data_IF_472378835914
#
_entry.id   IF_472378835914
#
_cell.length_a   1.000
_cell.length_b   1.000
_cell.length_c   1.000
_cell.angle_alpha   90.00
_cell.angle_beta   90.00
_cell.angle_gamma   90.00
#
_symmetry.space_group_name_H-M   'P 1'
#
loop_
_entity.id
_entity.type
_entity.pdbx_description
1 polymer ?
#
# COMPACT_ATOMS: atom_id res chain seq x y z
N UNK A 1 -53.82 21.26 -13.09
CA UNK A 1 -54.33 22.13 -13.73
C UNK A 1 -53.43 23.43 -14.03
N UNK A 2 -52.64 23.49 -14.57
CA UNK A 2 -52.87 23.55 -16.31
C UNK A 2 -52.88 25.56 -15.91
N UNK A 3 -52.14 26.30 -16.26
CA UNK A 3 -51.32 26.52 -17.28
C UNK A 3 -50.22 27.84 -16.89
N UNK A 4 -49.34 27.80 -17.77
CA UNK A 4 -47.94 28.86 -18.08
C UNK A 4 -48.80 30.25 -18.08
N UNK A 5 -47.44 31.02 -18.37
CA UNK A 5 -47.61 32.42 -19.55
C UNK A 5 -47.33 33.59 -19.51
N UNK A 6 -46.24 34.22 -18.96
CA UNK A 6 -45.76 35.43 -19.83
C UNK A 6 -45.45 36.85 -18.98
N UNK A 7 -44.57 37.41 -19.59
CA UNK A 7 -44.34 38.76 -19.75
C UNK A 7 -44.40 39.79 -18.83
N UNK A 8 -43.48 41.01 -18.23
CA UNK A 8 -42.54 42.07 -19.34
C UNK A 8 -41.97 43.11 -18.41
N UNK A 9 -40.96 43.59 -18.68
CA UNK A 9 -40.64 45.07 -17.92
C UNK A 9 -38.97 44.87 -17.42
N UNK A 10 -38.08 45.33 -18.23
CA UNK A 10 -37.31 46.77 -18.56
C UNK A 10 -36.95 47.79 -17.41
N UNK A 11 -36.10 47.99 -16.95
CA UNK A 11 -35.23 48.56 -17.32
C UNK A 11 -34.04 48.61 -16.42
N UNK A 12 -32.37 48.70 -16.67
CA UNK A 12 -31.57 49.73 -16.59
C UNK A 12 -30.21 49.38 -16.95
N UNK A 13 -29.76 50.34 -17.73
CA UNK A 13 -28.12 50.35 -18.36
C UNK A 13 -27.27 51.42 -17.79
N UNK A 14 -25.74 50.97 -17.36
CA UNK A 14 -24.91 51.92 -17.20
C UNK A 14 -24.03 51.61 -18.03
N UNK A 15 -24.08 52.10 -19.10
CA UNK A 15 -22.39 52.29 -19.96
C UNK A 15 -21.24 53.21 -18.99
N UNK A 16 -20.27 52.13 -18.73
CA UNK A 16 -19.18 53.01 -18.47
C UNK A 16 -18.14 52.83 -19.76
N UNK A 17 -18.22 53.88 -20.84
CA UNK A 17 -17.18 53.94 -21.84
C UNK A 17 -15.87 53.87 -21.82
N UNK A 18 -14.97 52.40 -21.84
CA UNK A 18 -13.76 52.98 -21.81
C UNK A 18 -13.20 52.67 -23.77
N UNK A 19 -12.46 53.98 -23.87
CA UNK A 19 -11.95 54.24 -25.02
C UNK A 19 -10.51 53.23 -25.61
N UNK A 20 -10.78 52.98 -26.57
CA UNK A 20 -9.48 52.29 -27.54
C UNK A 20 -8.12 52.97 -27.17
N UNK A 21 -7.12 52.93 -26.83
CA UNK A 21 -5.65 52.89 -27.18
C UNK A 21 -5.44 51.65 -27.85
N UNK A 22 -5.35 51.87 -29.01
CA UNK A 22 -4.14 51.50 -29.95
C UNK A 22 -3.13 51.29 -29.38
N UNK A 23 -2.39 50.93 -28.77
CA UNK A 23 -0.45 50.59 -28.76
C UNK A 23 -0.28 49.24 -30.26
N UNK A 24 0.30 50.31 -30.47
CA UNK A 24 1.08 48.96 -31.60
C UNK A 24 2.14 48.03 -30.91
N UNK A 25 1.86 46.58 -31.02
CA UNK A 25 2.86 46.05 -30.94
C UNK A 25 4.46 46.06 -31.30
N UNK A 26 5.39 46.69 -30.29
CA UNK A 26 6.65 46.76 -30.80
C UNK A 26 7.35 45.46 -31.36
N UNK A 27 8.07 45.85 -32.36
CA UNK A 27 9.12 44.92 -32.99
C UNK A 27 9.75 44.16 -32.10
N UNK A 28 9.47 42.61 -31.99
CA UNK A 28 10.36 41.94 -31.39
C UNK A 28 12.43 41.95 -31.73
N UNK A 29 12.86 42.29 -31.15
CA UNK A 29 14.34 42.40 -31.25
C UNK A 29 15.03 41.19 -31.20
N UNK A 30 15.26 40.40 -31.80
CA UNK A 30 16.32 39.33 -32.13
C UNK A 30 16.73 39.47 -30.58
N UNK A 31 16.73 38.79 -29.61
CA UNK A 31 17.37 38.72 -28.46
C UNK A 31 18.14 37.20 -28.32
N UNK A 32 18.80 36.80 -29.11
CA UNK A 32 19.79 35.65 -29.19
C UNK A 32 20.20 34.66 -28.30
N UNK A 33 19.99 35.30 -26.49
CA UNK A 33 21.05 34.98 -25.70
C UNK A 33 20.59 34.58 -24.58
N UNK A 34 19.50 34.23 -24.44
CA UNK A 34 18.53 33.11 -23.32
C UNK A 34 18.78 31.61 -23.74
N UNK A 35 19.14 31.21 -24.88
CA UNK A 35 19.94 29.83 -24.74
C UNK A 35 20.70 29.63 -24.33
N UNK A 36 21.41 29.66 -23.39
CA UNK A 36 22.53 29.41 -22.51
C UNK A 36 22.20 29.29 -21.17
N UNK A 37 21.03 29.90 -20.63
CA UNK A 37 20.32 29.64 -19.34
C UNK A 37 19.82 28.29 -18.95
N UNK A 38 19.79 27.36 -19.85
CA UNK A 38 18.65 25.82 -20.03
C UNK A 38 20.01 25.09 -19.77
N UNK A 39 21.46 24.94 -19.32
CA UNK A 39 22.34 24.43 -19.16
C UNK A 39 22.65 23.26 -18.02
N UNK A 40 22.19 24.66 -16.78
CA UNK A 40 22.12 24.69 -15.16
C UNK A 40 21.06 24.41 -15.15
N UNK A 41 19.91 24.60 -15.30
CA UNK A 41 18.59 23.49 -15.04
C UNK A 41 18.77 22.12 -14.93
N UNK A 42 19.34 21.30 -16.65
CA UNK A 42 19.48 20.09 -16.55
C UNK A 42 20.43 19.08 -15.33
N UNK A 43 21.67 19.93 -15.44
CA UNK A 43 22.43 19.77 -13.91
C UNK A 43 21.90 19.18 -12.85
N UNK A 44 20.57 19.97 -12.87
CA UNK A 44 20.42 20.71 -11.17
C UNK A 44 18.72 19.34 -11.48
N UNK A 45 18.75 19.18 -12.32
CA UNK A 45 17.41 18.13 -12.44
C UNK A 45 18.14 17.01 -12.50
N UNK A 46 19.04 16.43 -13.23
CA UNK A 46 19.97 15.26 -12.90
C UNK A 46 20.42 14.74 -11.56
N UNK A 47 20.97 15.89 -10.89
CA UNK A 47 21.15 16.05 -9.23
C UNK A 47 19.78 15.47 -8.46
N UNK A 48 18.85 15.83 -9.02
CA UNK A 48 17.48 15.69 -8.03
C UNK A 48 17.51 14.17 -8.45
N UNK A 49 17.22 14.15 -9.72
CA UNK A 49 17.16 12.36 -9.75
C UNK A 49 17.75 11.50 -9.43
N UNK A 50 19.15 11.78 -9.35
CA UNK A 50 20.31 10.87 -8.61
C UNK A 50 19.92 10.61 -7.04
N UNK A 51 19.78 11.87 -6.44
CA UNK A 51 19.15 11.77 -5.01
C UNK A 51 18.09 11.26 -4.88
N UNK A 52 17.26 11.38 -5.65
CA UNK A 52 16.06 10.39 -5.79
C UNK A 52 16.11 9.21 -5.23
N UNK A 53 17.10 8.45 -6.17
CA UNK A 53 17.32 7.03 -6.83
C UNK A 53 17.90 6.49 -5.63
N UNK A 54 18.83 7.48 -5.03
CA UNK A 54 19.72 7.53 -3.95
C UNK A 54 19.10 6.77 -2.55
N UNK A 55 17.95 7.66 -2.64
CA UNK A 55 16.71 7.92 -1.65
C UNK A 55 16.05 6.20 -1.67
N UNK A 56 15.89 6.08 -2.45
CA UNK A 56 14.75 5.16 -2.76
C UNK A 56 15.23 3.00 -2.69
N UNK A 57 16.86 3.59 -2.98
CA UNK A 57 17.86 2.20 -3.07
C UNK A 57 18.31 2.10 -1.38
N UNK A 58 18.16 3.28 -0.74
CA UNK A 58 18.40 3.12 0.99
C UNK A 58 17.32 2.70 1.25
N UNK A 59 15.91 2.88 1.22
CA UNK A 59 14.73 2.21 1.58
C UNK A 59 14.50 0.98 0.90
N UNK A 60 14.85 0.50 -0.25
CA UNK A 60 14.25 -0.60 -0.38
C UNK A 60 15.37 -2.04 0.56
N UNK A 61 17.01 -1.36 1.15
CA UNK A 61 17.30 -1.97 1.72
C UNK A 61 17.42 -2.16 3.25
N UNK A 62 16.66 -1.10 3.73
CA UNK A 62 16.17 -1.00 4.80
C UNK A 62 14.79 -1.60 5.34
N UNK A 63 14.16 -2.40 4.09
CA UNK A 63 13.04 -3.13 3.75
C UNK A 63 13.03 -4.33 3.66
N UNK A 64 14.05 -4.97 2.94
CA UNK A 64 14.83 -5.77 2.94
C UNK A 64 15.89 -6.72 3.66
N UNK A 65 16.17 -6.10 4.55
CA UNK A 65 16.45 -6.45 5.95
C UNK A 65 15.62 -6.49 7.32
N UNK A 66 14.26 -5.58 7.27
CA UNK A 66 13.10 -6.56 7.59
C UNK A 66 12.56 -7.50 7.10
N UNK A 67 12.49 -7.70 6.57
CA UNK A 67 12.05 -8.84 5.66
C UNK A 67 12.66 -9.98 6.34
N UNK A 68 13.41 -9.91 6.42
CA UNK A 68 15.24 -11.09 6.63
C UNK A 68 14.94 -11.14 7.45
N UNK A 69 14.98 -10.00 8.88
CA UNK A 69 14.66 -10.36 10.14
C UNK A 69 13.46 -10.74 10.56
N UNK A 70 12.45 -11.06 10.21
CA UNK A 70 11.16 -11.26 9.86
C UNK A 70 11.08 -13.20 9.79
N UNK A 71 11.69 -12.82 8.65
CA UNK A 71 12.05 -14.31 8.50
C UNK A 71 12.56 -15.29 9.24
N UNK A 72 13.64 -15.06 9.64
CA UNK A 72 14.89 -15.54 10.31
C UNK A 72 13.61 -15.47 12.06
N UNK A 73 12.72 -14.81 12.31
CA UNK A 73 12.46 -15.22 13.41
C UNK A 73 10.82 -15.85 13.12
N UNK A 74 10.29 -16.12 12.08
CA UNK A 74 9.71 -17.41 12.21
C UNK A 74 10.47 -18.86 11.81
N UNK A 75 11.80 -18.66 11.22
CA UNK A 75 12.33 -19.99 10.67
C UNK A 75 12.74 -20.60 12.21
N UNK A 76 12.71 -19.64 13.33
CA UNK A 76 13.31 -20.06 14.73
C UNK A 76 11.95 -20.45 15.41
N UNK A 77 10.62 -20.07 15.15
CA UNK A 77 9.62 -20.22 15.83
C UNK A 77 9.17 -21.64 15.43
N UNK A 78 9.57 -22.04 13.98
CA UNK A 78 9.05 -23.33 13.40
C UNK A 78 9.77 -24.31 13.91
N UNK A 79 11.52 -23.97 13.84
CA UNK A 79 12.41 -24.75 14.21
C UNK A 79 11.66 -25.35 15.66
N UNK A 80 11.29 -24.49 16.63
CA UNK A 80 10.63 -24.62 18.29
C UNK A 80 9.69 -25.21 18.11
N UNK A 81 9.02 -25.40 17.42
CA UNK A 81 7.68 -25.89 17.21
C UNK A 81 7.82 -27.78 16.74
N UNK A 82 8.62 -28.01 15.51
CA UNK A 82 9.30 -29.14 15.20
C UNK A 82 9.74 -29.52 16.64
N UNK A 83 10.65 -29.00 17.56
CA UNK A 83 12.02 -29.59 18.18
C UNK A 83 10.47 -29.95 19.37
N UNK A 84 9.88 -29.14 19.80
CA UNK A 84 8.40 -29.42 20.44
C UNK A 84 7.81 -30.80 19.95
N UNK A 85 7.49 -30.63 19.21
CA UNK A 85 6.63 -32.15 18.41
C UNK A 85 7.26 -33.31 18.43
N UNK A 86 8.90 -33.29 18.13
CA UNK A 86 9.67 -34.38 18.11
C UNK A 86 10.04 -34.96 19.40
N UNK A 87 9.86 -34.48 20.21
CA UNK A 87 10.35 -34.50 22.07
C UNK A 87 9.06 -35.02 22.87
N UNK A 88 8.53 -36.01 22.83
CA UNK A 88 7.59 -36.77 23.82
C UNK A 88 8.16 -36.68 25.19
N UNK A 89 9.01 -35.43 25.66
CA UNK A 89 9.72 -35.13 27.31
C UNK A 89 8.54 -34.07 27.56
N UNK A 90 8.42 -33.99 29.06
CA UNK A 90 7.24 -33.17 29.35
C UNK A 90 7.56 -31.72 29.35
N UNK A 91 6.77 -30.87 29.33
CA UNK A 91 7.77 -29.24 29.19
C UNK A 91 8.30 -28.99 30.52
N UNK A 92 9.52 -28.96 30.34
CA UNK A 92 10.35 -27.67 30.85
C UNK A 92 10.15 -26.18 30.81
N UNK A 93 8.92 -25.36 31.16
CA UNK A 93 9.16 -24.35 30.80
C UNK A 93 9.77 -23.36 31.54
N UNK A 94 10.86 -22.75 31.19
CA UNK A 94 11.65 -21.74 32.15
C UNK A 94 11.16 -20.34 31.22
N UNK A 95 10.34 -19.32 32.50
CA UNK A 95 10.13 -18.03 32.74
C UNK A 95 9.09 -17.94 31.44
N UNK A 96 7.99 -18.02 32.56
CA UNK A 96 7.10 -16.27 32.49
C UNK A 96 5.92 -16.42 33.72
N UNK A 97 6.40 -15.54 34.66
CA UNK A 97 6.05 -14.92 36.01
C UNK A 97 4.61 -14.10 36.08
N UNK A 98 4.29 -14.90 36.05
CA UNK A 98 2.45 -14.21 36.45
C UNK A 98 1.51 -15.17 37.60
N UNK A 99 0.53 -14.50 38.15
CA UNK A 99 -0.31 -15.11 39.70
C UNK A 99 -1.41 -15.12 39.53
N UNK A 100 -1.93 -16.45 39.05
CA UNK A 100 -3.35 -16.46 38.97
C UNK A 100 -3.76 -18.22 39.74
N UNK A 101 -3.37 -18.38 40.73
CA UNK A 101 -3.16 -19.64 41.77
C UNK A 101 -3.16 -19.36 43.01
N UNK A 102 -4.02 -18.23 43.52
CA UNK A 102 -4.50 -17.95 45.03
C UNK A 102 -6.15 -17.99 44.27
N UNK A 103 -6.73 -19.27 44.53
CA UNK A 103 -8.13 -19.25 44.72
C UNK A 103 -8.77 -21.01 45.24
N UNK A 104 -7.93 -21.43 45.82
CA UNK A 104 -8.61 -23.13 46.00
C UNK A 104 -8.02 -23.24 47.78
N UNK A 105 -8.15 -22.72 48.73
CA UNK A 105 -7.93 -23.35 50.01
C UNK A 105 -9.67 -23.94 50.62
N UNK A 106 -10.11 -23.62 50.40
CA UNK A 106 -11.69 -23.91 51.09
C UNK A 106 -11.95 -25.26 50.81
N UNK A 107 -12.24 -26.06 50.18
CA UNK A 107 -12.45 -27.68 49.60
C UNK A 107 -10.96 -28.53 50.88
N UNK A 108 -10.57 -27.87 51.21
CA UNK A 108 -8.99 -28.92 51.29
C UNK A 108 -9.37 -28.62 53.32
N UNK A 109 -10.09 -27.70 53.78
CA UNK A 109 -9.91 -27.64 55.15
C UNK A 109 -11.66 -28.65 55.23
N UNK A 110 -12.34 -28.60 54.49
CA UNK A 110 -13.88 -29.58 54.95
C UNK A 110 -13.21 -30.72 55.30
N UNK A 111 -11.97 -31.16 54.63
CA UNK A 111 -12.04 -32.79 54.62
C UNK A 111 -11.72 -33.19 55.94
N UNK A 112 -10.30 -32.04 56.31
CA UNK A 112 -9.93 -32.60 57.65
C UNK A 112 -10.45 -32.37 59.10
N UNK A 113 -11.44 -31.48 58.97
CA UNK A 113 -13.00 -31.53 60.23
C UNK A 113 -13.32 -32.83 59.98
N UNK A 114 -13.80 -33.26 58.77
CA UNK A 114 -14.63 -34.26 58.88
C UNK A 114 -14.12 -35.68 59.43
N UNK A 115 -13.25 -35.69 58.98
CA UNK A 115 -11.90 -36.58 59.89
C UNK A 115 -11.70 -36.55 61.17
N UNK A 116 -11.69 -35.70 61.92
CA UNK A 116 -12.22 -35.39 62.86
C UNK A 116 -13.26 -35.65 63.72
N UNK A 117 -14.15 -35.36 62.99
CA UNK A 117 -15.48 -35.84 63.64
C UNK A 117 -15.77 -37.50 63.60
N UNK A 118 -15.37 -38.15 62.43
CA UNK A 118 -15.30 -39.34 62.65
C UNK A 118 -14.54 -40.68 63.97
N UNK A 119 -13.48 -40.12 64.07
CA UNK A 119 -12.58 -40.38 65.35
C UNK A 119 -12.94 -39.93 66.44
N UNK A 120 -14.07 -38.58 66.55
CA UNK A 120 -14.64 -38.64 68.03
C UNK A 120 -15.67 -39.01 68.33
N UNK A 121 -16.69 -39.56 67.15
CA UNK A 121 -17.82 -40.62 67.21
C UNK A 121 -17.22 -42.00 67.09
N UNK A 122 -16.06 -42.76 67.05
CA UNK A 122 -15.69 -44.04 67.11
C UNK A 122 -15.24 -43.87 68.68
N UNK A 123 -14.54 -42.63 69.40
CA UNK A 123 -14.52 -42.75 70.56
C UNK A 123 -15.52 -42.73 71.67
N UNK A 124 -16.52 -41.79 71.23
CA UNK A 124 -17.56 -42.21 72.00
C UNK A 124 -18.40 -42.99 72.31
N UNK A 125 -18.33 -44.36 71.32
CA UNK A 125 -18.77 -45.32 71.04
C UNK A 125 -17.86 -46.66 72.27
N UNK A 126 -16.85 -46.21 72.54
CA UNK A 126 -15.74 -47.09 73.12
C UNK A 126 -16.21 -46.33 74.64
N UNK A 127 -16.65 -45.78 74.64
CA UNK A 127 -16.54 -45.17 76.31
C UNK A 127 -18.19 -45.33 77.10
N UNK A 128 -19.11 -45.65 75.83
CA UNK A 128 -20.94 -46.55 76.48
C UNK A 128 -20.27 -48.01 76.50
N UNK A 129 -19.07 -48.47 76.44
CA UNK A 129 -18.95 -50.06 76.68
C UNK A 129 -18.20 -50.07 78.15
N UNK A 130 -17.74 -49.18 78.62
CA UNK A 130 -16.76 -49.41 79.98
C UNK A 130 -17.30 -48.71 81.37
N UNK A 131 -19.00 -49.36 81.27
CA UNK A 131 -19.38 -48.50 82.86
C UNK A 131 -20.22 -50.07 83.23
N UNK A 132 -20.18 -50.95 84.18
CA UNK A 132 -21.05 -51.74 84.64
C UNK A 132 -21.24 -51.09 85.92
N UNK A 133 -22.41 -50.97 86.36
CA UNK A 133 -23.36 -50.59 87.53
C UNK A 133 -24.42 -50.88 87.57
N UNK A 134 -24.05 -52.06 88.54
CA UNK A 134 -25.83 -52.84 89.44
C UNK A 134 -26.86 -52.19 89.36
N UNK A 135 -27.90 -52.47 88.78
CA UNK A 135 -29.26 -52.31 89.81
C UNK A 135 -30.51 -52.74 88.92
N UNK A 136 -31.16 -53.52 88.81
CA UNK A 136 -32.62 -53.88 88.84
C UNK A 136 -33.39 -53.06 87.27
N UNK A 137 -33.47 -54.59 86.50
CA UNK A 137 -34.77 -54.75 85.53
C UNK A 137 -35.04 -56.21 84.75
N UNK A 138 -35.84 -56.61 85.53
CA UNK A 138 -36.43 -58.37 85.13
C UNK A 138 -37.43 -57.17 83.78
N UNK A 139 -36.57 -57.17 82.59
CA UNK A 139 -37.25 -57.18 80.92
C UNK A 139 -36.82 -56.82 79.99
N UNK A 140 -36.74 -57.98 79.05
CA UNK A 140 -36.92 -57.37 77.17
C UNK A 140 -35.73 -57.73 76.75
N UNK A 141 -35.34 -59.32 76.94
CA UNK A 141 -34.78 -59.99 75.91
C UNK A 141 -35.23 -59.17 74.23
N UNK A 142 -36.23 -58.34 74.08
CA UNK A 142 -36.83 -58.31 72.87
C UNK A 142 -35.95 -56.64 72.48
N UNK A 143 -35.50 -55.66 73.25
CA UNK A 143 -34.91 -54.70 73.36
C UNK A 143 -33.53 -54.98 72.90
N UNK A 144 -33.18 -55.82 73.19
CA UNK A 144 -31.56 -55.98 73.19
C UNK A 144 -31.43 -56.55 71.62
N UNK A 145 -32.83 -57.53 70.89
CA UNK A 145 -32.89 -57.66 69.62
C UNK A 145 -32.91 -56.62 68.56
N UNK A 146 -33.56 -55.78 69.33
CA UNK A 146 -33.94 -54.54 68.36
C UNK A 146 -33.01 -53.61 68.09
N UNK A 147 -31.81 -53.27 69.52
CA UNK A 147 -30.39 -52.80 69.82
C UNK A 147 -30.04 -53.23 68.60
N UNK A 148 -29.58 -54.53 68.41
CA UNK A 148 -28.44 -55.27 67.61
C UNK A 148 -28.90 -55.09 66.45
N UNK A 149 -30.03 -55.10 65.33
CA UNK A 149 -30.51 -54.95 64.32
C UNK A 149 -30.41 -53.52 64.23
N UNK A 150 -30.84 -52.29 64.66
CA UNK A 150 -30.43 -50.91 64.59
C UNK A 150 -29.10 -51.18 64.19
N UNK A 151 -27.92 -51.02 65.19
CA UNK A 151 -26.26 -51.38 65.00
C UNK A 151 -26.33 -51.88 64.06
N UNK A 152 -26.75 -52.78 62.99
CA UNK A 152 -26.80 -53.95 61.71
C UNK A 152 -26.76 -53.02 60.87
N UNK A 153 -28.19 -52.20 60.97
CA UNK A 153 -28.33 -51.58 59.96
C UNK A 153 -27.70 -49.96 59.83
N UNK A 154 -27.28 -49.87 60.63
CA UNK A 154 -26.61 -48.73 61.05
C UNK A 154 -25.10 -48.58 60.20
N UNK A 155 -24.10 -50.26 60.50
CA UNK A 155 -23.34 -50.57 59.48
C UNK A 155 -23.08 -50.64 58.26
N UNK A 156 -24.22 -51.33 57.74
CA UNK A 156 -24.86 -51.63 56.69
C UNK A 156 -24.58 -49.92 55.72
N UNK A 157 -25.77 -49.16 56.37
CA UNK A 157 -25.81 -47.89 55.78
C UNK A 157 -24.23 -46.85 55.44
N UNK A 158 -23.30 -47.31 56.62
CA UNK A 158 -22.05 -46.39 56.35
C UNK A 158 -21.65 -47.33 55.46
N UNK A 159 -21.26 -48.61 55.63
CA UNK A 159 -20.72 -49.37 54.23
C UNK A 159 -20.91 -48.77 53.13
N UNK A 160 -21.80 -48.33 52.96
CA UNK A 160 -22.81 -48.02 51.66
C UNK A 160 -22.73 -46.32 51.18
N UNK A 161 -22.42 -45.69 52.34
CA UNK A 161 -21.88 -43.95 52.39
C UNK A 161 -20.33 -44.35 51.90
N UNK A 162 -19.56 -45.17 52.70
CA UNK A 162 -18.29 -45.23 52.43
C UNK A 162 -17.75 -45.67 50.91
N UNK A 163 -18.50 -46.60 50.61
CA UNK A 163 -18.60 -47.18 48.99
C UNK A 163 -18.84 -46.03 48.57
N UNK A 164 -20.10 -45.34 48.11
CA UNK A 164 -20.44 -44.25 47.75
C UNK A 164 -19.58 -42.95 47.54
N UNK A 165 -18.86 -42.67 48.65
CA UNK A 165 -18.13 -41.43 49.04
C UNK A 165 -16.81 -41.83 47.73
N UNK A 166 -16.14 -43.63 47.92
CA UNK A 166 -14.79 -43.80 46.96
C UNK A 166 -15.46 -43.84 45.59
N UNK A 167 -16.80 -43.89 45.19
CA UNK A 167 -16.92 -43.94 43.80
C UNK A 167 -17.43 -42.30 43.74
N UNK A 168 -17.43 -41.31 44.21
CA UNK A 168 -17.48 -40.13 44.04
C UNK A 168 -15.69 -39.53 43.80
N UNK A 169 -15.23 -39.80 45.02
CA UNK A 169 -13.93 -39.11 44.80
C UNK A 169 -12.80 -39.96 44.07
N UNK A 170 -13.21 -41.18 43.12
CA UNK A 170 -12.23 -41.96 42.08
C UNK A 170 -13.16 -41.38 40.69
N UNK A 171 -14.73 -40.70 40.94
CA UNK A 171 -15.20 -39.70 40.00
C UNK A 171 -14.53 -38.33 39.50
N UNK A 172 -14.28 -37.87 40.47
CA UNK A 172 -13.84 -36.60 40.90
C UNK A 172 -12.22 -36.59 40.69
N UNK A 173 -11.39 -37.02 40.93
CA UNK A 173 -10.40 -37.54 40.87
C UNK A 173 -9.56 -38.18 39.19
N UNK A 174 -10.17 -38.96 38.67
CA UNK A 174 -10.08 -39.70 37.46
C UNK A 174 -10.84 -39.50 36.57
N UNK A 175 -12.01 -39.53 36.69
CA UNK A 175 -13.08 -39.44 34.95
C UNK A 175 -12.88 -38.16 34.63
N UNK A 176 -13.29 -37.13 35.68
CA UNK A 176 -13.76 -35.93 35.24
C UNK A 176 -12.77 -34.91 35.03
N UNK A 177 -11.49 -35.17 35.29
CA UNK A 177 -10.33 -34.35 34.64
C UNK A 177 -9.97 -34.74 32.99
N UNK A 178 -9.89 -35.23 32.65
CA UNK A 178 -9.38 -35.43 31.65
C UNK A 178 -10.89 -35.13 30.39
N UNK A 179 -11.86 -35.48 30.99
CA UNK A 179 -13.26 -35.30 30.43
C UNK A 179 -13.41 -33.93 30.38
N UNK A 180 -13.47 -32.86 31.46
CA UNK A 180 -12.89 -31.15 31.10
C UNK A 180 -11.92 -30.52 30.19
N UNK A 181 -11.06 -31.69 30.58
CA UNK A 181 -9.81 -30.92 29.69
C UNK A 181 -10.27 -31.30 27.83
N UNK A 182 -10.82 -32.67 27.82
CA UNK A 182 -11.51 -32.96 26.12
C UNK A 182 -12.56 -31.72 25.54
N UNK A 183 -12.71 -31.23 26.76
CA UNK A 183 -14.01 -30.42 26.67
C UNK A 183 -13.74 -28.56 26.08
N UNK A 184 -12.41 -28.97 27.40
CA UNK A 184 -11.93 -27.08 27.14
C UNK A 184 -11.30 -27.30 26.06
N UNK A 185 -10.63 -28.16 25.26
CA UNK A 185 -9.65 -28.48 24.19
C UNK A 185 -11.05 -28.13 22.99
N UNK A 186 -11.52 -28.82 22.83
CA UNK A 186 -13.11 -28.54 21.83
C UNK A 186 -13.62 -27.10 22.00
N UNK A 187 -13.49 -26.49 23.05
CA UNK A 187 -13.80 -25.41 23.17
C UNK A 187 -12.47 -24.22 22.71
N UNK A 188 -11.62 -24.63 22.36
CA UNK A 188 -10.57 -23.51 21.87
C UNK A 188 -10.53 -23.87 20.68
N UNK A 189 -10.64 -24.88 19.97
CA UNK A 189 -10.57 -25.39 18.96
C UNK A 189 -11.01 -24.61 17.95
N UNK A 190 -12.34 -24.06 17.88
CA UNK A 190 -12.88 -22.89 17.17
C UNK A 190 -12.32 -21.57 17.05
N UNK A 191 -11.73 -21.05 18.67
CA UNK A 191 -10.95 -20.13 18.57
C UNK A 191 -9.65 -19.90 17.64
N UNK A 192 -8.97 -20.87 18.03
CA UNK A 192 -7.92 -21.34 17.19
C UNK A 192 -7.94 -21.26 15.50
N UNK A 193 -9.31 -21.99 15.26
CA UNK A 193 -9.37 -21.82 13.86
C UNK A 193 -9.75 -20.46 13.39
N UNK A 194 -10.48 -19.70 14.05
CA UNK A 194 -10.86 -18.26 13.63
C UNK A 194 -9.15 -17.29 13.69
N UNK A 195 -8.35 -17.85 14.25
CA UNK A 195 -7.18 -17.38 14.76
C UNK A 195 -6.40 -17.22 13.47
N UNK A 196 -6.37 -18.56 12.87
CA UNK A 196 -5.48 -19.25 11.81
C UNK A 196 -6.56 -18.31 10.57
N UNK A 197 -7.46 -18.55 10.33
CA UNK A 197 -8.47 -18.18 9.61
C UNK A 197 -7.69 -16.59 9.05
N UNK A 198 -7.69 -15.86 10.07
CA UNK A 198 -7.13 -14.63 10.12
C UNK A 198 -5.99 -13.78 9.84
N UNK A 199 -4.93 -14.98 10.47
CA UNK A 199 -3.64 -14.73 9.34
C UNK A 199 -3.45 -15.45 8.37
N UNK A 200 -4.19 -16.54 7.92
CA UNK A 200 -4.41 -16.46 6.39
C UNK A 200 -4.88 -15.94 5.54
N UNK A 201 -5.99 -15.16 6.12
CA UNK A 201 -6.73 -13.65 4.91
C UNK A 201 -5.70 -12.36 5.27
N UNK A 202 -4.99 -12.28 6.31
CA UNK A 202 -4.06 -11.47 6.32
C UNK A 202 -2.42 -11.76 5.25
N UNK A 203 -2.05 -12.73 4.85
CA UNK A 203 -1.12 -13.63 4.41
C UNK A 203 -1.48 -12.89 2.90
N UNK A 204 -2.69 -13.41 2.74
CA UNK A 204 -3.34 -12.97 1.39
C UNK A 204 -3.39 -11.64 1.20
N UNK A 205 -3.46 -10.78 1.77
CA UNK A 205 -3.48 -9.38 1.44
C UNK A 205 -2.35 -8.97 1.08
N UNK A 206 -1.07 -9.38 2.17
CA UNK A 206 0.29 -9.15 1.95
C UNK A 206 0.51 -9.97 0.66
N UNK A 207 0.27 -11.09 0.28
CA UNK A 207 0.72 -11.53 -0.76
C UNK A 207 0.21 -10.48 -2.25
N UNK A 208 -0.93 -10.30 -2.09
CA UNK A 208 -2.00 -9.31 -2.92
C UNK A 208 -1.11 -7.75 -3.60
N UNK A 209 -0.63 -7.47 -1.90
CA UNK A 209 0.01 -6.21 -2.32
C UNK A 209 1.63 -6.87 -2.40
N UNK A 210 2.42 -7.62 -2.07
CA UNK A 210 3.66 -7.69 -3.12
C UNK A 210 3.50 -8.30 -4.91
N UNK A 211 2.68 -8.57 -5.10
CA UNK A 211 2.49 -9.05 -6.67
C UNK A 211 1.86 -7.62 -6.94
N UNK A 212 1.44 -6.79 -6.49
CA UNK A 212 0.79 -5.50 -7.06
C UNK A 212 2.39 -4.95 -7.44
N UNK A 213 3.10 -4.68 -6.48
CA UNK A 213 4.67 -4.03 -6.26
C UNK A 213 5.14 -4.67 -7.32
N UNK A 214 5.27 -6.04 -7.08
CA UNK A 214 6.33 -6.83 -8.09
C UNK A 214 5.71 -6.28 -10.15
N UNK A 215 4.35 -6.38 -9.79
CA UNK A 215 3.95 -5.79 -11.18
C UNK A 215 4.42 -4.88 -12.03
N UNK A 216 4.27 -3.75 -10.72
CA UNK A 216 4.77 -2.18 -10.80
C UNK A 216 6.32 -1.97 -11.48
N UNK A 217 6.83 -2.79 -10.23
CA UNK A 217 8.52 -2.81 -10.41
C UNK A 217 9.20 -3.45 -11.59
N UNK A 218 8.28 -4.96 -12.37
CA UNK A 218 8.52 -5.01 -13.95
C UNK A 218 8.04 -4.05 -14.61
N UNK A 219 6.97 -3.20 -14.69
CA UNK A 219 6.74 -2.24 -16.01
C UNK A 219 8.27 -0.95 -15.22
N UNK A 220 8.46 -0.41 -14.32
CA UNK A 220 9.45 0.41 -14.41
C UNK A 220 10.33 -0.25 -14.54
N UNK A 221 10.89 -1.42 -14.58
CA UNK A 221 11.94 -2.27 -15.44
C UNK A 221 12.34 -2.05 -16.94
N UNK A 222 11.05 -2.83 -17.07
CA UNK A 222 11.02 -2.65 -18.98
C UNK A 222 11.32 -1.12 -19.74
N UNK A 223 10.53 0.14 -19.12
CA UNK A 223 10.54 1.52 -19.36
C UNK A 223 11.86 2.20 -19.08
N UNK A 224 12.60 1.59 -18.50
CA UNK A 224 13.94 2.44 -18.13
C UNK A 224 14.68 1.36 -19.04
N UNK A 225 14.36 -0.11 -19.42
CA UNK A 225 15.43 -0.77 -20.33
C UNK A 225 15.38 -0.01 -21.91
N UNK A 226 13.71 0.45 -22.22
CA UNK A 226 13.39 0.78 -23.27
C UNK A 226 14.20 2.50 -23.35
N UNK A 227 14.24 2.95 -22.46
CA UNK A 227 15.43 4.44 -22.26
C UNK A 227 16.30 4.06 -22.57
N UNK A 228 17.16 2.91 -22.23
CA UNK A 228 18.39 2.54 -22.53
C UNK A 228 19.29 2.31 -23.80
N UNK A 229 18.37 1.71 -24.24
CA UNK A 229 18.18 1.23 -25.60
C UNK A 229 17.86 2.54 -26.75
N UNK A 230 17.23 3.13 -26.52
CA UNK A 230 17.42 4.59 -26.93
C UNK A 230 18.32 5.57 -26.88
N UNK A 231 18.62 5.88 -25.22
CA UNK A 231 19.90 6.67 -25.70
C UNK A 231 21.39 6.02 -25.81
N UNK A 232 21.65 4.23 -25.87
CA UNK A 232 22.13 3.32 -27.03
C UNK A 232 22.30 3.71 -28.29
N UNK A 233 21.74 4.09 -28.85
CA UNK A 233 20.62 4.47 -30.25
C UNK A 233 21.24 5.72 -30.43
N UNK A 234 20.66 6.70 -29.70
CA UNK A 234 21.08 8.44 -30.20
C UNK A 234 22.40 8.54 -29.89
N UNK A 235 23.42 7.88 -29.34
CA UNK A 235 24.38 7.85 -29.08
C UNK A 235 25.29 7.10 -30.01
N UNK A 236 25.26 6.37 -30.60
CA UNK A 236 25.62 5.58 -32.04
C UNK A 236 25.23 6.68 -33.14
N UNK A 237 24.17 7.40 -33.22
CA UNK A 237 23.69 8.04 -34.29
C UNK A 237 24.70 9.52 -34.31
N UNK A 238 25.11 9.71 -33.07
CA UNK A 238 26.10 11.15 -32.70
C UNK A 238 27.54 10.60 -33.04
N UNK A 239 27.81 9.29 -32.87
CA UNK A 239 29.26 8.96 -33.49
C UNK A 239 29.43 9.26 -34.96
N UNK A 240 28.21 8.89 -35.51
CA UNK A 240 28.44 8.30 -36.99
C UNK A 240 28.34 9.77 -37.12
N UNK A 241 27.72 10.86 -36.81
CA UNK A 241 27.52 12.58 -37.25
C UNK A 241 29.26 12.86 -37.11
N UNK A 242 29.67 12.60 -35.70
CA UNK A 242 30.62 12.93 -35.08
C UNK A 242 31.99 12.78 -36.46
N UNK A 243 31.80 11.12 -37.17
CA UNK A 243 32.72 10.46 -38.11
C UNK A 243 32.67 11.58 -38.87
N UNK A 244 31.28 12.11 -39.67
CA UNK A 244 31.28 12.45 -41.28
C UNK A 244 31.59 13.85 -41.14
N UNK A 245 31.67 14.76 -39.78
CA UNK A 245 32.04 15.86 -39.56
C UNK A 245 34.04 15.87 -39.70
N UNK A 246 33.65 15.07 -38.97
CA UNK A 246 35.91 14.41 -39.07
C UNK A 246 36.14 14.40 -40.55
N UNK A 247 35.09 13.50 -41.31
CA UNK A 247 35.82 13.23 -42.67
C UNK A 247 35.72 14.51 -43.38
N UNK A 248 34.34 15.55 -42.91
CA UNK A 248 34.41 16.75 -43.84
C UNK A 248 35.42 17.72 -43.36
N UNK A 249 35.77 17.66 -42.57
CA UNK A 249 36.91 18.88 -41.87
C UNK A 249 38.26 18.52 -42.32
N UNK A 250 38.49 17.33 -42.53
CA UNK A 250 39.76 16.68 -42.94
C UNK A 250 39.63 16.92 -44.81
N UNK A 251 38.61 16.96 -45.58
CA UNK A 251 38.62 17.08 -46.85
C UNK A 251 38.51 18.39 -47.00
N UNK A 252 37.91 19.43 -45.53
CA UNK A 252 38.31 20.97 -46.13
C UNK A 252 39.44 21.43 -46.01
N UNK A 253 40.11 20.73 -45.00
CA UNK A 253 42.08 20.83 -44.40
C UNK A 253 43.24 20.54 -45.94
N UNK A 254 42.46 19.47 -46.76
CA UNK A 254 43.36 19.20 -47.77
C UNK A 254 42.91 20.39 -49.26
N UNK A 255 41.57 20.64 -49.24
CA UNK A 255 41.00 21.45 -50.06
C UNK A 255 41.64 23.06 -49.72
N UNK A 256 42.42 23.14 -48.52
CA UNK A 256 42.78 24.79 -47.91
C UNK A 256 44.30 24.60 -48.14
N UNK A 257 44.86 23.42 -48.53
CA UNK A 257 45.98 23.20 -48.32
C UNK A 257 46.25 23.13 -50.14
N UNK A 258 45.84 22.37 -51.11
CA UNK A 258 45.77 22.30 -52.02
C UNK A 258 45.96 24.05 -52.52
N UNK A 259 44.92 24.42 -52.36
CA UNK A 259 44.56 25.85 -52.89
C UNK A 259 45.56 26.92 -52.12
N UNK A 260 46.04 26.57 -50.81
CA UNK A 260 47.51 27.13 -50.63
C UNK A 260 48.77 27.44 -51.64
N UNK A 261 49.00 25.71 -51.78
CA UNK A 261 49.76 25.54 -52.51
C UNK A 261 49.65 25.76 -54.03
N UNK A 262 48.31 26.11 -54.53
CA UNK A 262 48.20 26.76 -55.42
C UNK A 262 48.70 28.90 -55.68
N UNK A 263 48.21 28.87 -54.57
CA UNK A 263 48.65 30.41 -54.45
C UNK A 263 49.86 30.57 -54.42
N UNK A 264 50.42 29.94 -54.17
CA UNK A 264 52.12 29.80 -53.81
C UNK A 264 52.60 29.55 -55.08
N UNK A 265 52.63 28.49 -55.68
CA UNK A 265 52.70 28.14 -56.93
C UNK A 265 52.99 29.56 -57.91
N UNK A 266 51.71 30.12 -58.16
CA UNK A 266 51.23 31.57 -58.40
C UNK A 266 51.91 32.94 -58.20
N UNK A 267 51.84 33.10 -56.97
CA UNK A 267 53.38 33.81 -56.07
C UNK A 267 54.79 33.41 -57.03
N UNK A 268 55.26 32.39 -57.00
CA UNK A 268 56.24 32.28 -57.24
C UNK A 268 56.59 32.43 -59.05
N UNK A 269 55.56 31.63 -59.37
CA UNK A 269 55.65 31.98 -61.13
C UNK A 269 55.60 33.48 -61.33
N UNK A 270 54.42 34.71 -60.95
CA UNK A 270 54.38 35.54 -60.63
C UNK A 270 56.13 36.45 -60.28
N UNK A 271 56.50 36.12 -59.46
CA UNK A 271 57.99 36.45 -59.36
C UNK A 271 59.44 35.86 -60.48
N UNK A 272 58.88 34.99 -60.60
CA UNK A 272 59.81 34.50 -62.05
C UNK A 272 59.60 35.48 -62.75
N UNK A 273 58.61 35.84 -62.88
CA UNK A 273 58.29 36.68 -64.16
C UNK A 273 58.89 38.17 -64.23
N UNK A 274 60.38 37.91 -63.40
CA UNK A 274 60.76 39.11 -63.53
C UNK A 274 62.24 39.07 -64.41
N UNK A 275 62.47 37.70 -64.78
CA UNK A 275 63.35 37.47 -65.92
C UNK A 275 63.09 36.63 -67.21
N UNK A 276 61.66 36.59 -67.11
CA UNK A 276 60.54 36.42 -68.60
C UNK A 276 60.55 37.06 -69.66
N UNK A 277 62.01 37.46 -70.50
CA UNK A 277 61.44 38.45 -71.61
C UNK A 277 60.31 38.27 -72.41
N UNK A 278 58.98 38.93 -71.93
CA UNK A 278 58.28 38.70 -73.14
C UNK A 278 58.48 38.97 -74.30
N UNK A 279 58.43 37.66 -74.60
CA UNK A 279 58.70 36.96 -76.06
C UNK A 279 57.73 37.93 -77.09
N UNK A 280 58.67 39.06 -77.27
CA UNK A 280 57.90 40.47 -78.42
C UNK A 280 58.05 39.22 -79.44
N UNK A 281 56.40 38.78 -79.78
CA UNK A 281 56.26 37.69 -80.92
C UNK A 281 56.78 38.80 -82.12
N UNK A 282 57.99 38.31 -82.78
CA UNK A 282 58.17 38.90 -83.87
C UNK A 282 57.20 39.71 -84.99
N UNK A 283 57.06 40.54 -85.25
CA UNK A 283 56.30 40.66 -86.68
C UNK A 283 56.23 39.63 -87.68
N UNK A 284 57.79 38.40 -88.20
CA UNK A 284 57.63 37.90 -88.98
C UNK A 284 56.91 36.89 -88.17
N UNK A 285 56.53 35.77 -86.97
CA UNK A 285 56.41 34.90 -86.57
C UNK A 285 55.07 34.72 -86.77
N UNK A 286 55.37 33.11 -87.14
CA UNK A 286 53.56 32.58 -87.82
C UNK A 286 52.74 32.12 -87.02
N UNK A 287 53.38 32.31 -85.68
CA UNK A 287 52.76 32.14 -84.25
C UNK A 287 51.25 32.79 -84.29
N UNK A 288 51.10 33.84 -84.32
CA UNK A 288 49.55 34.79 -84.56
C UNK A 288 48.60 34.29 -86.10
N UNK A 289 49.64 33.62 -87.24
CA UNK A 289 48.67 32.74 -87.99
C UNK A 289 47.89 31.69 -87.87
N UNK A 290 48.98 30.95 -86.90
CA UNK A 290 48.36 29.42 -86.27
C UNK A 290 47.88 30.26 -85.49
N UNK A 291 47.47 30.64 -84.99
CA UNK A 291 46.55 31.11 -83.28
C UNK A 291 45.04 31.17 -84.76
N UNK A 292 45.23 32.33 -85.58
CA UNK A 292 44.24 32.41 -86.42
C UNK A 292 44.03 31.04 -87.33
N UNK A 293 45.19 30.32 -87.41
CA UNK A 293 44.38 29.04 -88.36
C UNK A 293 43.86 27.92 -87.19
N UNK A 294 44.17 28.31 -86.04
CA UNK A 294 43.16 27.51 -85.04
C UNK A 294 42.07 28.02 -84.73
N UNK A 295 42.06 29.17 -84.46
CA UNK A 295 40.56 30.29 -84.35
C UNK A 295 38.92 29.86 -85.21
N UNK A 296 40.28 30.17 -86.68
CA UNK A 296 39.01 30.29 -87.90
C UNK A 296 39.20 29.45 -88.80
N UNK A 297 40.14 28.68 -88.74
CA UNK A 297 40.74 27.61 -89.72
C UNK A 297 39.38 25.92 -89.16
N UNK A 298 39.26 26.02 -90.24
CA UNK A 298 37.41 25.44 -90.27
C UNK A 298 37.11 24.26 -90.59
N UNK A 299 38.40 23.21 -90.08
CA UNK A 299 38.24 21.78 -90.03
C UNK A 299 38.69 21.20 -88.88
N UNK A 300 38.78 21.37 -88.14
CA UNK A 300 39.03 20.04 -87.11
C UNK A 300 37.55 20.15 -85.85
N UNK A 301 36.97 18.83 -86.13
CA UNK A 301 35.49 18.19 -85.89
C UNK A 301 35.68 18.00 -84.18
N UNK A 302 36.48 18.55 -83.54
CA UNK A 302 36.79 18.21 -81.98
C UNK A 302 37.03 19.58 -81.45
N UNK A 303 35.61 19.49 -80.84
CA UNK A 303 35.90 21.29 -79.96
C UNK A 303 36.60 21.27 -78.85
N UNK A 304 37.86 21.79 -79.39
CA UNK A 304 38.83 22.07 -78.07
C UNK A 304 38.58 22.75 -76.95
N UNK A 305 37.48 23.82 -76.80
CA UNK A 305 36.81 24.46 -76.22
C UNK A 305 34.86 23.83 -76.15
N UNK A 306 34.28 24.01 -74.70
CA UNK A 306 32.84 23.76 -74.67
C UNK A 306 32.37 25.10 -75.52
N UNK A 307 31.26 24.92 -76.57
CA UNK A 307 31.22 26.13 -77.15
C UNK A 307 30.40 27.02 -76.47
N UNK A 308 30.58 28.29 -76.29
CA UNK A 308 29.88 29.25 -75.04
C UNK A 308 28.36 29.09 -75.17
N UNK A 309 27.56 28.44 -76.17
CA UNK A 309 26.20 27.78 -76.19
C UNK A 309 26.40 26.68 -75.19
N UNK A 310 27.29 25.62 -75.40
CA UNK A 310 26.48 24.72 -74.17
C UNK A 310 26.90 25.14 -72.55
N UNK A 311 27.93 26.28 -72.19
CA UNK A 311 28.25 26.99 -71.04
C UNK A 311 27.08 27.92 -70.91
N UNK A 312 26.54 28.66 -71.67
CA UNK A 312 24.96 29.36 -71.46
C UNK A 312 23.79 28.68 -71.25
N UNK A 313 24.07 27.37 -71.76
CA UNK A 313 22.43 26.49 -71.61
C UNK A 313 22.77 25.57 -70.21
N UNK A 314 24.03 25.50 -69.16
CA UNK A 314 24.53 25.38 -68.28
C UNK A 314 24.02 25.95 -67.48
N UNK A 315 24.33 27.34 -67.52
CA UNK A 315 23.73 27.87 -66.67
C UNK A 315 22.74 28.81 -66.56
N UNK A 316 21.93 28.38 -67.70
CA UNK A 316 20.73 28.53 -67.72
C UNK A 316 20.04 27.54 -66.71
N UNK A 317 19.84 26.55 -66.94
CA UNK A 317 19.53 24.96 -66.52
C UNK A 317 20.10 25.24 -64.88
N UNK A 318 21.22 25.63 -64.30
CA UNK A 318 21.48 25.83 -62.55
C UNK A 318 20.70 27.04 -62.14
N UNK A 319 20.21 27.63 -63.07
CA UNK A 319 19.21 28.94 -62.13
C UNK A 319 18.09 28.46 -62.49
N UNK A 320 17.88 27.91 -63.50
CA UNK A 320 16.26 27.02 -63.31
C UNK A 320 15.95 25.87 -62.09
N UNK A 321 17.08 25.09 -61.94
CA UNK A 321 17.17 24.22 -60.58
C UNK A 321 17.35 25.09 -59.27
N UNK A 322 18.10 26.24 -59.19
CA UNK A 322 17.85 27.18 -58.13
C UNK A 322 16.48 27.49 -57.60
N UNK A 323 16.01 27.90 -58.56
CA UNK A 323 14.01 28.30 -58.49
C UNK A 323 13.53 27.18 -58.64
N UNK A 324 13.47 26.05 -58.69
CA UNK A 324 12.80 24.87 -58.15
C UNK A 324 12.78 24.56 -56.76
N UNK A 325 14.60 24.70 -56.42
CA UNK A 325 14.36 24.25 -54.95
C UNK A 325 13.80 25.58 -53.76
N UNK A 326 13.83 26.70 -54.50
CA UNK A 326 13.97 27.87 -53.70
C UNK A 326 12.08 27.79 -54.03
N UNK A 327 10.82 27.60 -54.95
CA UNK A 327 9.71 26.91 -54.98
C UNK A 327 9.66 26.09 -53.84
N UNK A 328 10.40 24.96 -53.87
CA UNK A 328 10.00 23.16 -52.83
C UNK A 328 10.36 24.17 -51.30
N UNK A 329 11.42 25.09 -51.09
CA UNK A 329 11.83 25.13 -49.57
C UNK A 329 10.88 26.58 -49.48
N UNK A 330 10.28 27.43 -49.96
CA UNK A 330 8.84 28.27 -49.95
C UNK A 330 7.36 27.50 -49.97
N UNK A 331 7.33 26.67 -50.16
CA UNK A 331 6.06 25.64 -49.94
C UNK A 331 5.92 25.21 -49.15
N UNK A 332 4.66 25.97 -48.03
CA UNK A 332 4.77 25.35 -46.86
C UNK A 332 4.88 23.96 -46.43
N UNK A 333 6.13 23.68 -45.77
CA UNK A 333 5.72 21.90 -45.55
C UNK A 333 4.52 21.70 -44.90
N UNK A 334 3.47 21.02 -45.67
CA UNK A 334 2.33 20.40 -45.77
C UNK A 334 1.54 19.86 -44.11
N UNK A 335 2.49 19.27 -43.69
CA UNK A 335 2.66 18.40 -42.15
C UNK A 335 2.82 19.72 -40.97
N UNK A 336 3.76 21.04 -41.03
CA UNK A 336 3.64 22.03 -40.39
C UNK A 336 2.34 22.36 -39.33
N UNK A 337 1.15 22.76 -39.93
CA UNK A 337 0.32 22.87 -39.77
C UNK A 337 -0.57 21.83 -38.88
N UNK A 338 -0.23 20.96 -39.34
CA UNK A 338 -0.92 19.56 -38.94
C UNK A 338 -0.29 19.41 -37.30
N UNK A 339 1.14 19.56 -37.58
CA UNK A 339 1.65 19.43 -36.32
C UNK A 339 1.53 20.47 -35.56
N UNK A 340 1.49 21.39 -35.93
CA UNK A 340 1.03 22.71 -34.81
C UNK A 340 -0.04 22.52 -34.25
N UNK A 341 -0.89 22.11 -34.60
CA UNK A 341 -2.62 21.88 -34.21
C UNK A 341 -2.72 20.57 -33.30
N UNK A 342 -1.88 19.16 -33.71
CA UNK A 342 -1.38 18.21 -32.31
C UNK A 342 -1.08 18.84 -31.59
N UNK A 343 -0.08 19.75 -31.28
CA UNK A 343 0.95 20.44 -30.14
C UNK A 343 -0.30 21.37 -29.68
N UNK A 344 -0.85 22.05 -30.06
CA UNK A 344 -2.04 23.15 -29.56
C UNK A 344 -3.05 22.02 -28.77
N UNK A 345 -3.59 21.07 -29.33
CA UNK A 345 -4.56 20.20 -28.67
C UNK A 345 -3.84 19.43 -27.48
N UNK A 346 -2.55 18.44 -27.70
CA UNK A 346 -1.70 18.25 -26.27
C UNK A 346 -1.37 19.57 -25.44
N UNK A 347 -1.13 20.48 -25.55
CA UNK A 347 -1.39 21.50 -24.86
C UNK A 347 -2.32 22.00 -23.79
N UNK A 348 -3.82 21.94 -24.69
CA UNK A 348 -5.04 22.22 -24.18
C UNK A 348 -5.52 20.89 -23.54
N UNK A 349 -4.97 19.74 -23.41
CA UNK A 349 -5.05 18.57 -22.31
C UNK A 349 -4.30 18.84 -21.34
N UNK A 350 -3.04 19.07 -21.46
CA UNK A 350 -2.11 18.75 -20.37
C UNK A 350 -2.15 20.62 -19.77
N UNK A 351 -2.97 21.17 -19.79
CA UNK A 351 -2.93 22.90 -19.31
C UNK A 351 -4.25 23.32 -19.19
N UNK A 352 -4.62 23.48 -18.07
CA UNK A 352 -5.95 24.46 -17.73
C UNK A 352 -5.73 25.97 -18.12
N UNK A 353 -7.07 26.07 -18.40
CA UNK A 353 -7.50 27.77 -19.25
C UNK A 353 -6.87 28.83 -18.21
N UNK A 354 -6.09 28.68 -16.78
CA UNK A 354 -5.12 29.08 -16.02
C UNK A 354 -3.59 28.86 -16.07
N UNK A 355 -3.27 28.01 -17.42
CA UNK A 355 -1.67 27.34 -17.58
C UNK A 355 -1.23 26.71 -16.54
N UNK A 356 -1.87 26.16 -15.40
CA UNK A 356 -1.58 25.34 -14.60
C UNK A 356 -1.54 23.36 -15.13
N UNK A 357 -0.28 22.74 -14.94
CA UNK A 357 -0.13 21.57 -15.32
C UNK A 357 -1.72 20.37 -14.95
N UNK A 358 -2.48 20.06 -15.76
CA UNK A 358 -3.58 18.72 -14.99
C UNK A 358 -2.71 17.68 -14.74
N UNK A 359 -2.05 17.11 -14.06
CA UNK A 359 -1.78 16.02 -13.51
C UNK A 359 -2.89 14.95 -12.99
N UNK A 360 -4.05 15.59 -12.18
CA UNK A 360 -5.27 14.51 -12.15
C UNK A 360 -6.16 14.92 -13.17
N UNK A 361 -6.82 13.63 -13.94
CA UNK A 361 -7.60 13.94 -14.42
C UNK A 361 -9.42 14.38 -13.96
N UNK A 362 -10.00 15.06 -14.28
CA UNK A 362 -11.11 15.18 -13.89
C UNK A 362 -12.24 14.19 -13.50
N UNK A 363 -12.33 12.83 -14.30
CA UNK A 363 -12.65 11.41 -13.71
C UNK A 363 -11.98 11.19 -12.11
N UNK A 364 -10.39 11.34 -12.21
CA UNK A 364 -9.97 10.35 -10.68
C UNK A 364 -10.25 11.58 -9.81
N UNK A 365 -9.99 13.10 -10.14
CA UNK A 365 -10.70 14.08 -9.35
C UNK A 365 -12.15 13.86 -8.61
N UNK A 366 -13.14 13.85 -9.47
CA UNK A 366 -14.45 13.10 -9.01
C UNK A 366 -14.77 11.76 -8.51
N UNK A 367 -14.08 10.78 -8.12
CA UNK A 367 -14.11 9.70 -7.49
C UNK A 367 -13.30 9.71 -6.20
N UNK A 368 -12.09 10.68 -6.42
CA UNK A 368 -11.75 10.87 -4.83
C UNK A 368 -12.48 11.55 -4.00
N UNK A 369 -13.49 12.29 -4.76
CA UNK A 369 -14.53 13.55 -3.59
C UNK A 369 -15.72 12.78 -3.60
N UNK A 370 -15.83 11.77 -3.98
CA UNK A 370 -16.74 10.53 -4.18
C UNK A 370 -16.53 9.74 -2.55
N UNK A 371 -14.88 9.45 -2.81
CA UNK A 371 -14.49 8.49 -1.72
C UNK A 371 -14.53 9.39 -0.56
N UNK A 372 -14.30 10.22 -0.25
CA UNK A 372 -14.05 11.10 0.98
C UNK A 372 -15.18 11.86 1.00
N UNK A 373 -16.51 11.85 0.32
CA UNK A 373 -18.13 12.15 0.94
C UNK A 373 -18.27 10.55 1.29
N UNK A 374 -18.03 9.22 0.96
CA UNK A 374 -18.35 8.19 1.75
C UNK A 374 -17.59 8.28 3.28
N UNK A 375 -16.39 8.56 2.77
CA UNK A 375 -15.74 8.53 4.51
C UNK A 375 -16.42 9.40 5.40
N UNK A 376 -16.54 10.71 5.03
CA UNK A 376 -17.14 11.74 6.21
C UNK A 376 -18.67 11.15 6.72
N UNK A 377 -19.18 10.10 5.52
CA UNK A 377 -20.62 9.88 6.04
C UNK A 377 -20.48 8.36 7.22
N UNK A 378 -19.73 7.67 6.68
CA UNK A 378 -19.28 6.64 7.66
C UNK A 378 -18.33 6.89 8.82
N UNK A 379 -17.60 7.81 9.28
CA UNK A 379 -17.54 8.27 10.28
C UNK A 379 -18.46 9.37 10.86
N UNK A 380 -19.61 9.75 10.46
CA UNK A 380 -20.83 10.29 10.89
C UNK A 380 -21.53 9.00 11.36
N UNK A 381 -21.63 7.85 10.64
CA UNK A 381 -22.71 7.00 11.87
C UNK A 381 -21.91 6.49 12.64
N UNK A 382 -20.17 5.99 12.58
CA UNK A 382 -20.06 5.99 13.24
C UNK A 382 -19.97 6.74 15.07
N UNK A 383 -19.51 7.88 14.83
CA UNK A 383 -20.28 8.99 15.89
C UNK A 383 -21.64 8.99 16.29
N UNK A 384 -22.57 8.51 15.61
CA UNK A 384 -24.05 8.77 16.25
C UNK A 384 -24.15 7.24 16.75
N UNK A 385 -23.54 6.20 16.18
CA UNK A 385 -23.42 4.93 17.12
C UNK A 385 -22.80 4.48 18.09
N UNK A 386 -21.48 5.44 18.36
CA UNK A 386 -21.31 5.75 19.46
C UNK A 386 -21.60 6.43 20.29
N UNK A 387 -22.62 6.99 19.95
CA UNK A 387 -23.58 7.94 20.66
C UNK A 387 -24.47 7.47 21.69
N UNK A 388 -24.67 6.45 20.62
CA UNK A 388 -26.08 6.11 21.59
C UNK A 388 -25.76 4.86 22.22
N UNK A 389 -24.52 4.44 21.89
CA UNK A 389 -23.99 3.34 22.60
C UNK A 389 -23.67 4.08 24.23
N UNK A 390 -23.67 5.46 24.37
CA UNK A 390 -22.82 5.98 25.39
C UNK A 390 -24.39 6.04 25.59
N UNK A 391 -25.21 6.71 25.37
CA UNK A 391 -26.31 6.72 26.16
C UNK A 391 -27.64 5.40 26.40
N UNK A 392 -27.39 4.12 25.89
CA UNK A 392 -27.86 2.93 26.56
C UNK A 392 -26.80 2.71 27.12
N UNK A 393 -25.51 2.60 27.80
CA UNK A 393 -24.39 2.19 28.87
C UNK A 393 -24.98 3.76 29.99
N UNK A 394 -25.45 4.65 29.85
CA UNK A 394 -25.46 5.41 31.12
C UNK A 394 -26.74 4.93 31.49
N UNK A 395 -27.82 4.41 30.50
CA UNK A 395 -29.29 3.69 30.86
C UNK A 395 -29.35 2.78 31.75
N UNK A 396 -27.86 1.83 31.83
CA UNK A 396 -27.61 0.46 32.14
C UNK A 396 -26.43 0.93 33.68
N UNK A 397 -26.90 2.01 34.14
CA UNK A 397 -26.13 2.37 35.19
C UNK A 397 -27.38 2.30 36.01
N UNK A 398 -29.00 2.58 36.07
CA UNK A 398 -30.05 2.23 37.03
C UNK A 398 -29.68 0.64 37.00
N UNK A 399 -29.87 0.36 38.30
CA UNK A 399 -29.38 -1.36 39.05
C UNK A 399 -30.90 -2.06 38.13
N UNK A 400 -32.24 -1.73 37.90
CA UNK A 400 -33.23 -2.42 37.64
C UNK A 400 -33.12 -2.93 35.92
N UNK A 401 -32.20 -1.90 35.26
CA UNK A 401 -32.25 -2.02 34.16
C UNK A 401 -31.57 -2.80 33.47
N UNK A 402 -29.92 -2.90 34.67
CA UNK A 402 -28.83 -3.59 34.64
C UNK A 402 -29.63 -5.02 35.09
N UNK A 403 -29.95 -5.48 36.18
CA UNK A 403 -30.45 -6.89 36.96
C UNK A 403 -31.36 -6.93 35.48
N UNK A 404 -32.18 -6.91 34.90
CA UNK A 404 -32.98 -6.92 33.42
C UNK A 404 -32.24 -7.10 32.42
N UNK A 405 -30.96 -6.61 32.19
CA UNK A 405 -30.24 -6.92 31.06
C UNK A 405 -29.03 -8.13 31.36
N UNK A 406 -29.29 -8.36 32.74
CA UNK A 406 -28.30 -9.35 33.06
C UNK A 406 -28.75 -10.74 33.25
N UNK A 407 -30.12 -10.47 33.46
CA UNK A 407 -30.89 -11.70 33.49
C UNK A 407 -30.95 -12.36 31.87
N UNK A 408 -30.92 -11.22 30.64
CA UNK A 408 -31.42 -11.51 29.32
C UNK A 408 -29.96 -11.91 29.00
N UNK A 409 -28.98 -11.86 29.11
CA UNK A 409 -27.77 -12.27 29.29
C UNK A 409 -27.36 -13.26 29.74
N UNK A 410 -28.06 -13.93 30.73
CA UNK A 410 -28.17 -15.33 31.27
C UNK A 410 -29.11 -16.37 30.98
N UNK A 411 -30.12 -15.62 29.90
CA UNK A 411 -30.95 -16.50 29.50
C UNK A 411 -30.19 -17.47 27.95
N UNK A 412 -29.50 -16.43 27.34
CA UNK A 412 -28.62 -17.03 26.46
C UNK A 412 -27.16 -17.49 26.34
N UNK A 413 -26.54 -17.40 27.28
CA UNK A 413 -25.05 -17.58 27.63
C UNK A 413 -24.79 -18.57 28.98
N UNK A 414 -25.90 -18.41 29.41
CA UNK A 414 -26.26 -19.31 30.77
C UNK A 414 -26.95 -19.83 31.83
N UNK A 415 -27.70 -20.77 31.33
CA UNK A 415 -28.92 -21.53 31.99
C UNK A 415 -28.78 -21.38 33.60
N UNK A 416 -27.37 -22.26 34.11
CA UNK A 416 -27.44 -22.73 35.51
C UNK A 416 -27.34 -21.16 36.70
N UNK A 417 -26.24 -20.24 35.63
CA UNK A 417 -26.26 -19.02 36.57
C UNK A 417 -28.28 -17.71 36.87
N UNK A 418 -28.55 -18.05 35.33
CA UNK A 418 -30.01 -17.87 35.58
C UNK A 418 -30.90 -18.41 36.46
N UNK A 419 -30.49 -19.83 36.45
CA UNK A 419 -31.38 -20.72 37.75
C UNK A 419 -31.48 -20.39 39.07
N UNK A 420 -30.14 -19.89 39.36
CA UNK A 420 -29.76 -19.66 40.25
C UNK A 420 -29.79 -18.17 41.16
N UNK A 421 -29.33 -16.89 40.25
CA UNK A 421 -30.56 -15.59 40.17
C UNK A 421 -31.85 -15.64 40.24
N UNK A 422 -32.36 -16.41 39.80
CA UNK A 422 -34.25 -16.38 39.92
C UNK A 422 -34.56 -17.08 40.92
N UNK A 423 -33.65 -17.81 41.54
CA UNK A 423 -34.15 -18.69 42.84
C UNK A 423 -33.72 -18.23 44.07
N UNK A 424 -32.38 -17.42 44.03
CA UNK A 424 -32.34 -15.76 45.01
C UNK A 424 -33.42 -15.00 45.11
N UNK A 425 -34.27 -14.50 43.76
CA UNK A 425 -34.94 -13.42 43.39
C UNK A 425 -36.35 -13.81 44.22
N UNK A 426 -36.55 -15.43 43.80
CA UNK A 426 -38.05 -15.91 44.66
C UNK A 426 -37.92 -16.17 45.83
N UNK A 427 -36.56 -16.34 46.45
CA UNK A 427 -36.42 -16.33 47.75
C UNK A 427 -36.57 -15.10 48.53
N UNK A 428 -36.18 -13.86 48.18
CA UNK A 428 -36.14 -12.74 48.44
C UNK A 428 -37.50 -12.21 48.43
N UNK A 429 -38.16 -12.21 47.67
CA UNK A 429 -39.35 -12.34 47.21
C UNK A 429 -40.96 -13.03 48.47
N UNK A 430 -40.28 -13.98 48.73
CA UNK A 430 -40.91 -14.70 49.93
C UNK A 430 -40.60 -14.36 51.15
N UNK A 431 -39.27 -13.72 51.38
CA UNK A 431 -39.09 -13.32 52.56
C UNK A 431 -39.83 -12.08 52.88
N UNK A 432 -40.04 -11.25 51.75
CA UNK A 432 -40.47 -9.62 51.63
C UNK A 432 -42.11 -10.07 52.31
N UNK A 433 -42.63 -11.48 51.32
CA UNK A 433 -44.17 -11.32 51.88
C UNK A 433 -44.71 -12.23 52.86
N UNK A 434 -43.77 -12.42 53.59
CA UNK A 434 -43.45 -12.85 55.17
C UNK A 434 -43.54 -12.15 56.28
N UNK A 435 -43.11 -11.09 56.00
CA UNK A 435 -43.36 -9.16 57.30
C UNK A 435 -44.58 -9.23 57.73
N UNK A 436 -44.49 -9.03 59.17
CA UNK A 436 -45.42 -9.48 59.98
C UNK A 436 -46.42 -8.22 59.86
N UNK A 437 -48.02 -9.42 59.48
CA UNK A 437 -48.99 -8.85 59.96
C UNK A 437 -49.11 -8.22 61.83
N UNK A 438 -48.97 -7.08 61.99
CA UNK A 438 -49.11 -6.47 62.86
C UNK A 438 -50.46 -6.51 63.41
N UNK A 439 -50.89 -7.20 64.25
CA UNK A 439 -52.42 -7.40 64.76
C UNK A 439 -51.86 -5.65 65.51
N UNK A 440 -53.46 -4.96 65.38
CA UNK A 440 -53.45 -3.55 66.02
C UNK A 440 -54.64 -4.43 66.92
N UNK A 441 -54.75 -4.00 68.04
CA UNK A 441 -55.56 -4.03 68.98
C UNK A 441 -56.88 -2.91 68.69
N UNK A 442 -57.82 -3.75 69.00
CA UNK A 442 -59.26 -2.94 69.43
C UNK A 442 -58.77 -1.73 69.92
N UNK A 443 -59.06 -0.31 69.91
CA UNK A 443 -59.35 0.42 70.95
C UNK A 443 -60.53 1.26 70.39
N UNK A 444 -62.13 1.37 71.28
CA UNK A 444 -62.94 2.16 70.59
C UNK A 444 -62.34 3.42 71.30
N UNK A 445 -63.18 4.35 70.71
CA UNK A 445 -64.31 5.36 71.13
C UNK A 445 -64.62 6.36 69.86
#
# INVERSE_FOLDING_TARGET
MEDDEERDGSQEATETMDTKQTMMPKSFGTDGDELLQDKDSFWKELSQIEKARICAQREVIVMSAKVEGSCAALDSVERTLEALEENQVGPVFPFLHHPLQQGLPVLRQSLLSNARAQLTWQEGLAELAMHPDTSLSCHLPAQHAVKAELLRQAAVLQKQLHAQRCDIMQTLTHRLPPLLRAEACLSLLPVLQRQLSLEAAHLQDIEGRQQKAAAWLVSQHSRLELLELQLKRERKQLDQRAAQLGEMAMAMREAQTRLREQQQYFRDASSSQKSCTCIWIDPKDLSAVRLWDMLVGQDRKEQLFRSYETLAAQWSQLVQDQRVLEAQLAAPMSQLPDLETFTEELYGLLYNSSNELQLTSPEITKLMQQLSTMQDNLWQMLADLRSDLKVKRSALENPLLQTEHNLYVYFYCNEDRLREVVEELEKQASAFSEGPMNEQPYEKE
#
